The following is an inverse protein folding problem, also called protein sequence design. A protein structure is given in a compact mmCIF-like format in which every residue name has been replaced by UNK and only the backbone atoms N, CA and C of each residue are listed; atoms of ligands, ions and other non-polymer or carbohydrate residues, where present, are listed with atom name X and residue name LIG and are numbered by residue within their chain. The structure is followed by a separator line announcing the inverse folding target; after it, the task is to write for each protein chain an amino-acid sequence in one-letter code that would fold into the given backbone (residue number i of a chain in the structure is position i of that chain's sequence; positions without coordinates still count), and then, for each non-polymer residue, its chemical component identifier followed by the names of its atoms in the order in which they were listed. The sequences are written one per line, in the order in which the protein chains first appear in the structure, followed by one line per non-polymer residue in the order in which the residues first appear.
data_IF_527147549682
#
_entry.id   IF_527147549682
#
_cell.length_a   1.000
_cell.length_b   1.000
_cell.length_c   1.000
_cell.angle_alpha   90.00
_cell.angle_beta   90.00
_cell.angle_gamma   90.00
#
_symmetry.space_group_name_H-M   'P 1'
#
loop_
_entity.id
_entity.type
_entity.pdbx_description
1 polymer ?
#
# COMPACT_ATOMS: atom_id res chain seq x y z
N UNK A 1 1.44 -19.14 -8.98
CA UNK A 1 1.46 -18.29 -10.84
C UNK A 1 0.44 -17.25 -10.12
N UNK A 2 -0.17 -16.92 -9.17
CA UNK A 2 -0.60 -15.61 -8.33
C UNK A 2 0.43 -14.32 -8.79
N UNK A 3 1.50 -14.80 -8.69
CA UNK A 3 2.30 -13.18 -8.44
C UNK A 3 2.94 -12.82 -9.88
N UNK A 4 2.89 -14.01 -10.74
CA UNK A 4 2.70 -13.72 -12.32
C UNK A 4 1.69 -12.78 -13.28
N UNK A 5 0.45 -13.82 -12.33
CA UNK A 5 -1.28 -13.11 -12.89
C UNK A 5 -1.09 -11.32 -12.66
N UNK A 6 -0.98 -11.33 -11.04
CA UNK A 6 -0.74 -9.88 -10.50
C UNK A 6 -0.06 -8.79 -11.41
N UNK A 7 1.22 -9.90 -11.71
CA UNK A 7 2.33 -8.60 -12.37
C UNK A 7 1.48 -8.25 -13.60
N UNK A 8 0.83 -8.97 -14.67
CA UNK A 8 -0.20 -9.14 -15.67
C UNK A 8 -1.18 -7.98 -15.85
N UNK A 9 -1.67 -8.03 -14.51
CA UNK A 9 -3.22 -7.35 -14.18
C UNK A 9 -2.31 -6.01 -14.12
N UNK A 10 -1.16 -5.66 -13.44
CA UNK A 10 -0.68 -4.54 -13.16
C UNK A 10 -0.31 -3.70 -14.46
N UNK A 11 0.31 -4.78 -15.79
CA UNK A 11 0.70 -4.24 -16.87
C UNK A 11 -0.65 -4.05 -17.84
N UNK A 12 -1.49 -3.90 -17.25
CA UNK A 12 -2.72 -3.80 -18.06
C UNK A 12 -3.48 -2.40 -17.43
N UNK A 13 -3.46 -2.37 -16.22
CA UNK A 13 -3.99 -0.76 -15.08
C UNK A 13 -2.91 0.37 -15.35
N UNK A 14 -2.02 0.42 -15.93
CA UNK A 14 -0.85 1.05 -15.54
C UNK A 14 0.11 0.59 -14.59
N UNK A 15 1.14 0.28 -15.38
CA UNK A 15 2.36 0.23 -14.24
C UNK A 15 3.21 0.80 -13.04
N UNK A 16 2.70 0.36 -11.87
CA UNK A 16 3.50 1.03 -11.14
C UNK A 16 4.95 0.90 -11.30
N UNK A 17 5.73 1.55 -10.42
CA UNK A 17 7.08 1.50 -9.57
C UNK A 17 7.03 -0.01 -8.96
N UNK A 18 7.49 -0.93 -9.29
CA UNK A 18 7.40 -2.43 -8.54
C UNK A 18 8.91 -2.57 -8.14
N UNK A 19 9.26 -3.39 -6.96
CA UNK A 19 9.75 -3.59 -6.15
C UNK A 19 9.75 -5.09 -6.11
N UNK A 20 11.21 -6.03 -5.88
CA UNK A 20 10.75 -7.76 -5.52
C UNK A 20 11.29 -7.98 -4.22
N UNK A 21 11.12 -8.95 -3.54
CA UNK A 21 11.49 -8.79 -2.20
C UNK A 21 11.25 -10.74 -2.47
N UNK A 22 12.85 -11.18 -2.49
CA UNK A 22 12.72 -12.66 -2.40
C UNK A 22 13.16 -12.99 -1.14
N UNK A 23 12.43 -14.04 -0.57
CA UNK A 23 12.13 -14.70 0.52
C UNK A 23 13.05 -16.14 1.04
N UNK A 24 12.75 -16.45 2.02
CA UNK A 24 12.52 -18.45 2.21
C UNK A 24 14.39 -18.47 1.60
N UNK A 25 15.16 -17.99 1.78
CA UNK A 25 16.49 -17.90 0.96
C UNK A 25 17.36 -19.45 1.87
N UNK A 26 17.32 -19.63 3.34
CA UNK A 26 17.54 -20.63 4.42
C UNK A 26 17.29 -21.69 3.95
N UNK A 27 15.92 -22.00 3.34
CA UNK A 27 15.48 -23.37 2.74
C UNK A 27 16.66 -24.09 2.01
N UNK A 28 17.47 -23.38 1.10
CA UNK A 28 18.67 -23.98 0.39
C UNK A 28 20.02 -24.69 1.20
N UNK A 29 19.85 -25.22 1.44
CA UNK A 29 21.17 -26.43 2.11
C UNK A 29 22.29 -25.96 1.19
N UNK A 30 22.44 -25.60 0.18
CA UNK A 30 23.66 -25.81 -1.25
C UNK A 30 24.00 -24.76 -1.78
N UNK A 31 24.67 -23.62 -1.59
CA UNK A 31 25.29 -22.10 -2.25
C UNK A 31 25.62 -22.38 -3.35
N UNK A 32 25.90 -23.45 -4.00
CA UNK A 32 25.83 -23.12 -5.37
C UNK A 32 24.62 -23.22 -5.93
N UNK A 33 23.53 -24.15 -5.36
CA UNK A 33 22.12 -23.81 -6.06
C UNK A 33 21.17 -22.32 -5.66
N UNK A 34 21.49 -22.09 -4.39
CA UNK A 34 21.36 -21.05 -4.52
C UNK A 34 21.82 -19.59 -5.03
N UNK A 35 23.02 -19.64 -5.24
CA UNK A 35 23.52 -18.66 -6.50
C UNK A 35 22.94 -19.18 -7.90
N UNK A 36 22.74 -19.91 -8.32
CA UNK A 36 22.01 -20.30 -9.71
C UNK A 36 20.63 -19.69 -9.45
N UNK A 37 20.00 -20.08 -8.52
CA UNK A 37 18.62 -19.28 -8.45
C UNK A 37 18.13 -18.31 -8.48
N UNK A 38 19.41 -17.70 -7.18
CA UNK A 38 19.37 -15.80 -7.43
C UNK A 38 19.18 -15.53 -8.89
N UNK A 39 19.99 -15.97 -9.32
CA UNK A 39 20.29 -15.51 -11.06
C UNK A 39 19.17 -15.41 -11.45
N UNK A 40 18.61 -16.74 -12.14
CA UNK A 40 17.49 -17.49 -12.53
C UNK A 40 16.08 -16.59 -12.40
N UNK A 41 16.30 -16.35 -10.77
CA UNK A 41 14.91 -15.29 -10.56
C UNK A 41 15.02 -13.74 -11.04
N UNK A 42 16.14 -13.59 -10.87
CA UNK A 42 16.79 -12.29 -11.06
C UNK A 42 16.06 -11.91 -12.48
N UNK A 43 17.17 -12.81 -13.48
CA UNK A 43 16.68 -12.52 -15.03
C UNK A 43 15.17 -12.96 -15.03
N UNK A 44 14.44 -13.76 -15.19
CA UNK A 44 12.85 -13.81 -15.37
C UNK A 44 12.47 -12.37 -14.57
N UNK A 45 12.60 -12.12 -13.50
CA UNK A 45 12.13 -10.84 -13.00
C UNK A 45 12.47 -9.61 -13.71
N UNK A 46 13.20 -9.28 -14.52
CA UNK A 46 13.67 -8.27 -14.92
C UNK A 46 13.45 -8.41 -16.38
N UNK A 47 13.34 -9.68 -17.25
CA UNK A 47 12.36 -9.32 -18.24
C UNK A 47 10.71 -9.64 -18.27
N UNK A 48 10.15 -9.58 -17.17
CA UNK A 48 8.81 -9.67 -16.46
C UNK A 48 8.19 -8.48 -16.48
N UNK A 49 9.35 -7.30 -16.15
CA UNK A 49 8.94 -6.18 -15.26
C UNK A 49 9.77 -4.82 -16.09
N UNK A 50 11.59 -4.46 -16.24
CA UNK A 50 12.18 -3.74 -17.13
C UNK A 50 13.30 -4.16 -16.57
N UNK A 51 13.94 -3.88 -17.19
CA UNK A 51 15.55 -4.63 -17.27
C UNK A 51 15.93 -3.59 -15.87
N UNK A 52 16.88 -4.41 -14.81
CA UNK A 52 17.51 -3.48 -13.77
C UNK A 52 16.16 -3.09 -12.65
N UNK A 53 15.27 -3.75 -12.94
CA UNK A 53 14.78 -3.66 -11.50
C UNK A 53 15.10 -4.34 -10.18
N UNK A 54 14.95 -3.46 -9.34
CA UNK A 54 15.44 -4.11 -7.45
C UNK A 54 14.76 -4.93 -7.17
N UNK A 55 15.74 -6.17 -6.53
CA UNK A 55 14.91 -7.31 -6.43
C UNK A 55 15.62 -7.70 -5.06
N UNK A 56 15.58 -7.55 -3.23
CA UNK A 56 15.79 -7.07 -2.48
C UNK A 56 16.17 -9.10 -2.09
N UNK A 57 16.90 -9.21 -1.10
CA UNK A 57 17.17 -10.87 -0.50
C UNK A 57 16.63 -10.70 0.92
N UNK A 58 16.04 -11.62 1.55
CA UNK A 58 15.71 -11.51 2.65
C UNK A 58 15.86 -12.89 2.79
N UNK A 59 16.95 -12.58 3.48
CA UNK A 59 17.64 -14.12 3.91
C UNK A 59 17.11 -14.95 5.22
N UNK A 60 17.50 -14.68 6.10
CA UNK A 60 17.05 -15.70 7.24
C UNK A 60 16.22 -14.63 8.66
N UNK A 61 15.07 -15.56 8.82
CA UNK A 61 14.30 -15.25 10.04
C UNK A 61 14.89 -15.56 11.03
N UNK A 62 15.51 -14.84 12.37
CA UNK A 62 15.47 -15.10 13.93
C UNK A 62 14.33 -14.63 14.58
N UNK A 63 14.07 -15.51 15.43
CA UNK A 63 13.04 -15.10 16.61
C UNK A 63 11.73 -15.05 15.99
N UNK A 64 11.40 -15.17 14.64
CA UNK A 64 10.09 -14.94 13.84
C UNK A 64 10.27 -13.30 13.43
N UNK A 65 11.60 -12.72 13.14
CA UNK A 65 11.81 -11.54 12.26
C UNK A 65 13.24 -11.76 11.55
N UNK A 66 12.64 -11.02 10.56
CA UNK A 66 14.09 -10.36 9.44
C UNK A 66 14.89 -9.90 9.99
N UNK A 67 16.26 -9.89 9.09
CA UNK A 67 17.42 -9.29 9.63
C UNK A 67 17.49 -8.17 9.57
N UNK A 68 17.70 -7.37 10.75
CA UNK A 68 17.30 -5.54 10.74
C UNK A 68 17.98 -4.96 9.38
N UNK A 69 19.47 -5.77 9.11
CA UNK A 69 20.22 -4.72 8.18
C UNK A 69 19.35 -4.76 6.85
N UNK A 70 19.06 -5.98 6.54
CA UNK A 70 18.33 -6.22 5.44
C UNK A 70 16.83 -5.04 5.35
N UNK A 71 16.30 -5.54 6.33
CA UNK A 71 14.80 -4.57 6.42
C UNK A 71 15.21 -3.26 6.49
N UNK A 72 16.11 -2.74 7.09
CA UNK A 72 16.90 -1.38 7.13
C UNK A 72 17.01 -0.86 5.61
N UNK A 73 17.68 -1.49 4.95
CA UNK A 73 18.23 -1.45 3.14
C UNK A 73 16.85 -1.06 2.70
N UNK A 74 15.74 -2.00 2.62
CA UNK A 74 14.60 -2.49 2.34
C UNK A 74 14.14 -0.85 2.74
N UNK A 75 13.47 -0.80 3.85
CA UNK A 75 13.30 0.76 4.29
C UNK A 75 13.98 2.36 3.65
N UNK A 76 15.16 2.12 3.57
CA UNK A 76 15.41 3.47 3.09
C UNK A 76 15.61 3.04 1.65
N UNK A 77 15.16 2.24 0.91
CA UNK A 77 14.63 1.95 -0.62
C UNK A 77 13.26 2.63 -0.39
N UNK A 78 12.31 1.91 -0.16
CA UNK A 78 10.86 2.55 0.12
C UNK A 78 11.06 3.99 0.23
N UNK A 79 11.68 4.42 1.75
CA UNK A 79 11.42 5.89 2.04
C UNK A 79 12.55 7.00 0.82
N UNK A 80 13.01 6.67 0.27
CA UNK A 80 13.50 7.25 -1.00
C UNK A 80 12.73 7.22 -2.99
N UNK A 81 11.63 6.30 -2.28
CA UNK A 81 11.40 5.74 -4.17
C UNK A 81 10.50 6.91 -4.19
N UNK A 82 10.27 7.57 -5.26
CA UNK A 82 9.52 8.26 -6.28
C UNK A 82 8.25 7.23 -6.85
N UNK A 83 7.22 7.71 -6.85
CA UNK A 83 5.88 7.24 -7.49
C UNK A 83 5.72 7.37 -8.41
N UNK A 84 5.52 7.00 -9.69
CA UNK A 84 5.28 7.30 -11.18
C UNK A 84 3.58 7.19 -10.87
N UNK A 85 3.45 8.83 -11.20
CA UNK A 85 1.38 9.18 -11.65
C UNK A 85 1.22 8.11 -12.48
N UNK A 86 0.29 7.65 -11.97
CA UNK A 86 -0.42 6.79 -13.08
C UNK A 86 -1.86 7.87 -13.72
N UNK A 87 -1.83 7.78 -14.73
CA UNK A 87 -3.27 8.47 -15.73
C UNK A 87 -4.42 8.49 -14.84
N UNK A 88 -4.93 7.19 -14.84
CA UNK A 88 -6.52 6.84 -13.76
C UNK A 88 -6.61 7.62 -12.48
N UNK A 89 -5.11 6.72 -11.56
CA UNK A 89 -4.91 8.07 -10.30
C UNK A 89 -4.96 9.51 -10.20
N UNK A 90 -4.32 10.37 -11.62
CA UNK A 90 -4.36 11.60 -11.28
C UNK A 90 -5.34 12.12 -11.64
N UNK A 91 -6.67 11.67 -12.34
CA UNK A 91 -7.39 12.21 -13.32
C UNK A 91 -8.99 11.62 -12.21
N UNK A 92 -9.05 10.69 -11.21
CA UNK A 92 -10.22 10.10 -10.87
C UNK A 92 -10.17 10.38 -8.98
N UNK A 93 -10.26 11.00 -8.44
CA UNK A 93 -10.71 11.12 -7.00
C UNK A 93 -10.53 9.23 -6.48
N UNK A 94 -10.18 8.88 -5.13
CA UNK A 94 -10.59 7.69 -4.99
C UNK A 94 -9.99 7.72 -3.38
N UNK A 95 -10.75 7.20 -2.62
CA UNK A 95 -10.26 6.99 -1.12
C UNK A 95 -10.01 5.35 -0.88
N UNK A 96 -9.27 5.09 0.34
CA UNK A 96 -8.97 3.96 0.71
C UNK A 96 -9.33 4.34 1.84
N UNK A 97 -10.46 3.13 2.57
CA UNK A 97 -11.01 3.30 3.88
C UNK A 97 -9.90 2.26 4.71
N UNK A 98 -9.58 3.22 5.48
CA UNK A 98 -9.06 2.54 6.44
C UNK A 98 -9.67 2.22 8.17
N UNK A 99 -11.09 3.14 7.75
CA UNK A 99 -11.78 2.86 9.20
C UNK A 99 -13.16 2.51 8.69
N UNK A 100 -14.20 1.72 8.72
CA UNK A 100 -15.52 1.60 8.97
C UNK A 100 -16.67 1.62 9.67
N UNK A 101 -17.33 2.60 10.24
CA UNK A 101 -18.55 2.58 10.91
C UNK A 101 -19.99 2.44 10.58
N UNK A 102 -20.66 1.86 11.04
CA UNK A 102 -22.23 1.45 10.62
C UNK A 102 -23.00 2.29 11.65
N UNK A 103 -23.86 3.29 10.93
CA UNK A 103 -24.31 4.43 11.97
C UNK A 103 -26.08 4.35 11.49
N UNK A 104 -26.30 3.00 11.72
CA UNK A 104 -27.74 2.02 11.31
C UNK A 104 -28.43 2.29 12.34
N UNK A 105 -29.60 2.78 12.83
CA UNK A 105 -30.63 2.13 14.40
C UNK A 105 -30.19 0.76 14.87
N UNK A 106 -30.01 0.37 16.00
CA UNK A 106 -29.62 -0.90 16.69
C UNK A 106 -31.47 -1.55 16.26
N UNK A 107 -32.36 -0.70 16.73
CA UNK A 107 -33.56 -0.83 16.54
C UNK A 107 -34.03 -1.50 15.03
N UNK A 108 -33.56 -0.88 14.16
CA UNK A 108 -33.97 -0.79 12.50
C UNK A 108 -33.27 -2.36 11.97
N UNK A 109 -32.00 -2.65 12.96
CA UNK A 109 -31.36 -4.26 12.59
C UNK A 109 -32.47 -5.35 13.68
N UNK A 110 -32.61 -4.89 14.70
CA UNK A 110 -33.49 -5.81 15.58
C UNK A 110 -35.37 -6.19 14.29
N UNK A 111 -35.54 -5.44 13.86
CA UNK A 111 -36.68 -5.85 13.49
C UNK A 111 -36.43 -6.37 11.90
N UNK A 112 -35.41 -5.63 11.19
CA UNK A 112 -35.13 -6.69 9.99
C UNK A 112 -33.26 -6.74 10.00
N UNK A 113 -32.86 -7.61 10.61
CA UNK A 113 -31.56 -8.11 9.64
C UNK A 113 -31.03 -7.77 8.45
N UNK A 114 -31.56 -8.23 7.58
CA UNK A 114 -31.28 -8.18 5.94
C UNK A 114 -31.49 -5.89 6.19
N UNK A 115 -32.01 -5.45 6.52
CA UNK A 115 -32.05 -4.17 5.82
C UNK A 115 -31.01 -2.79 5.01
N UNK A 116 -31.22 -2.33 4.62
CA UNK A 116 -30.16 -1.38 4.33
C UNK A 116 -29.62 -0.18 5.45
N UNK A 117 -28.38 -0.29 5.10
CA UNK A 117 -27.76 0.03 6.20
C UNK A 117 -26.60 1.42 5.88
N UNK A 118 -26.86 2.81 6.68
CA UNK A 118 -25.75 3.66 6.46
C UNK A 118 -24.31 3.57 7.20
N UNK A 119 -23.59 3.70 6.22
CA UNK A 119 -22.00 3.40 6.44
C UNK A 119 -21.01 4.28 6.23
N UNK A 120 -20.28 5.08 7.45
CA UNK A 120 -19.44 5.77 7.25
C UNK A 120 -18.27 5.54 7.30
N UNK A 121 -17.37 5.51 6.27
CA UNK A 121 -16.06 5.18 5.80
C UNK A 121 -15.09 6.35 5.61
N UNK A 122 -13.99 6.33 6.82
CA UNK A 122 -12.44 7.35 7.10
C UNK A 122 -11.64 6.63 6.36
N UNK A 123 -10.66 7.54 5.95
CA UNK A 123 -9.84 7.19 5.09
C UNK A 123 -9.08 8.85 4.49
N UNK A 124 -7.89 8.46 3.75
CA UNK A 124 -7.54 9.54 2.99
C UNK A 124 -8.11 9.76 1.62
N UNK A 125 -8.64 10.47 1.30
CA UNK A 125 -8.44 11.04 -0.08
C UNK A 125 -7.28 11.01 -1.26
N UNK A 126 -7.33 10.54 -1.96
CA UNK A 126 -5.82 10.26 -3.24
C UNK A 126 -6.76 10.68 -4.51
N UNK A 127 -5.41 11.15 -5.38
CA UNK A 127 -5.57 11.31 -6.61
C UNK A 127 -6.54 13.08 -7.05
N UNK A 128 -7.56 12.95 -7.15
CA UNK A 128 -8.03 14.47 -7.47
C UNK A 128 -9.07 14.82 -6.24
N UNK A 129 -9.16 15.97 -5.90
CA UNK A 129 -10.35 16.78 -5.15
C UNK A 129 -11.74 15.68 -5.68
N UNK A 130 -12.81 14.77 -4.01
CA UNK A 130 -13.50 14.71 -4.09
C UNK A 130 -14.54 15.94 -4.14
N UNK A 131 -16.29 15.86 -4.96
CA UNK A 131 -17.01 16.36 -4.75
C UNK A 131 -17.98 16.06 -3.76
N UNK A 132 -18.68 16.71 -3.06
CA UNK A 132 -19.72 16.92 -2.25
C UNK A 132 -21.25 15.81 -3.19
N UNK A 133 -21.91 14.88 -2.83
CA UNK A 133 -22.79 14.33 -3.57
C UNK A 133 -22.12 13.44 -5.24
N UNK A 134 -21.20 13.08 -5.25
CA UNK A 134 -21.13 12.31 -7.03
C UNK A 134 -21.04 10.97 -5.78
N UNK A 135 -21.19 9.94 -7.77
CA UNK A 135 -21.39 8.58 -7.19
C UNK A 135 -19.75 8.25 -6.67
N UNK A 136 -19.84 6.85 -6.13
CA UNK A 136 -19.13 6.03 -5.52
C UNK A 136 -19.05 4.44 -6.11
N UNK A 137 -18.14 4.50 -6.57
CA UNK A 137 -18.09 2.61 -6.65
C UNK A 137 -17.12 2.06 -5.52
N UNK A 138 -18.21 1.18 -4.75
CA UNK A 138 -17.70 0.26 -4.23
C UNK A 138 -17.06 -1.31 -4.45
N UNK A 139 -15.85 -1.21 -5.00
CA UNK A 139 -15.54 -2.72 -5.36
C UNK A 139 -16.06 -3.95 -4.60
N UNK A 140 -17.16 -4.91 -5.55
CA UNK A 140 -17.79 -5.75 -4.51
C UNK A 140 -18.71 -5.74 -4.48
N UNK A 141 -19.64 -4.20 -3.82
CA UNK A 141 -20.74 -3.91 -3.30
C UNK A 141 -21.79 -2.95 -4.64
N UNK A 142 -20.97 -2.32 -5.50
CA UNK A 142 -21.54 -1.27 -6.64
C UNK A 142 -21.48 0.06 -6.41
N UNK A 143 -22.45 0.51 -7.27
CA UNK A 143 -22.89 1.82 -7.04
C UNK A 143 -23.32 2.87 -6.32
N UNK A 144 -22.62 3.67 -5.15
CA UNK A 144 -23.34 4.00 -4.74
C UNK A 144 -23.55 5.63 -4.51
N UNK A 145 -24.23 6.96 -4.05
CA UNK A 145 -24.85 7.80 -4.39
C UNK A 145 -24.22 8.35 -2.75
N UNK A 146 -23.28 9.46 -2.35
CA UNK A 146 -22.14 9.58 -1.12
C UNK A 146 -23.66 10.73 -0.83
N UNK A 147 -23.93 10.42 0.41
CA UNK A 147 -24.86 11.25 1.20
C UNK A 147 -24.62 12.55 1.79
N UNK A 148 -23.03 12.57 2.38
CA UNK A 148 -22.38 13.48 3.00
C UNK A 148 -20.61 13.11 2.58
N UNK A 149 -20.73 14.16 2.98
CA UNK A 149 -18.49 14.06 3.28
C UNK A 149 -18.15 15.54 4.16
N UNK A 150 -17.34 14.96 5.14
CA UNK A 150 -16.75 15.58 6.43
C UNK A 150 -15.25 15.60 5.87
N UNK A 151 -14.39 16.62 6.37
CA UNK A 151 -13.21 16.61 6.41
C UNK A 151 -12.87 16.81 7.68
N UNK A 152 -12.12 15.44 8.02
CA UNK A 152 -11.16 15.76 9.43
C UNK A 152 -9.79 15.87 9.96
N UNK A 153 -9.28 16.44 10.58
CA UNK A 153 -8.32 16.59 11.54
C UNK A 153 -7.38 15.39 11.08
N UNK A 154 -5.91 15.69 10.14
CA UNK A 154 -5.18 14.22 10.36
C UNK A 154 -4.75 13.98 12.20
N UNK A 155 -4.92 12.43 12.01
CA UNK A 155 -4.80 11.77 12.98
C UNK A 155 -3.49 11.89 13.15
N UNK A 156 -1.95 11.85 12.38
CA UNK A 156 -0.45 11.69 12.11
C UNK A 156 -0.30 13.17 11.12
N UNK A 157 -0.06 13.76 11.76
CA UNK A 157 0.61 15.11 10.99
C UNK A 157 1.90 15.05 10.81
N UNK A 158 2.15 15.58 9.28
CA UNK A 158 3.70 15.36 9.08
C UNK A 158 4.21 16.38 9.61
N UNK A 159 5.63 16.00 10.60
CA UNK A 159 6.36 17.50 11.02
C UNK A 159 6.60 18.14 10.13
N UNK A 160 6.33 19.67 10.10
CA UNK A 160 6.92 21.07 9.52
C UNK A 160 8.30 20.85 9.01
N UNK A 161 8.49 21.10 8.07
CA UNK A 161 9.79 21.53 7.01
C UNK A 161 10.65 22.03 8.00
N UNK A 162 10.77 21.47 9.04
CA UNK A 162 12.44 21.64 9.49
C UNK A 162 13.56 20.63 8.81
N UNK A 163 14.31 21.27 8.49
CA UNK A 163 15.62 20.74 7.40
C UNK A 163 16.52 19.82 8.23
N UNK A 164 15.63 18.78 9.21
CA UNK A 164 16.74 17.87 9.71
C UNK A 164 16.84 16.37 8.94
N UNK A 165 17.97 16.07 9.15
CA UNK A 165 18.49 14.97 8.15
C UNK A 165 17.96 13.55 8.89
N UNK A 166 17.21 13.59 10.33
CA UNK A 166 16.96 12.33 11.21
C UNK A 166 15.82 12.79 11.89
N UNK A 167 15.07 12.16 11.62
CA UNK A 167 13.50 12.29 12.86
C UNK A 167 13.91 11.83 14.15
N UNK A 168 13.90 12.83 15.61
CA UNK A 168 13.77 11.98 16.29
C UNK A 168 12.49 11.21 16.89
N UNK A 169 12.88 10.22 18.20
CA UNK A 169 11.59 8.84 18.15
C UNK A 169 10.44 9.32 18.18
N UNK A 170 9.99 10.71 19.10
CA UNK A 170 8.51 10.88 18.67
C UNK A 170 8.19 10.55 17.22
N UNK A 171 8.55 11.62 16.34
CA UNK A 171 8.40 12.14 15.24
C UNK A 171 8.35 10.20 14.10
N UNK A 172 9.64 9.54 14.61
CA UNK A 172 9.65 8.10 14.08
C UNK A 172 8.58 7.35 14.44
N UNK A 173 7.74 7.56 15.56
CA UNK A 173 6.43 6.76 15.99
C UNK A 173 5.26 7.30 15.25
N UNK A 174 5.08 8.39 14.77
CA UNK A 174 3.89 9.09 14.11
C UNK A 174 4.14 9.03 12.48
N UNK A 175 5.38 9.25 12.20
CA UNK A 175 5.95 8.63 10.96
C UNK A 175 5.61 7.23 10.85
N UNK A 176 5.38 6.19 11.73
CA UNK A 176 5.57 5.11 11.52
C UNK A 176 4.16 4.43 11.28
N UNK A 177 2.99 4.98 11.88
CA UNK A 177 2.18 4.87 11.66
C UNK A 177 1.11 5.72 10.94
N UNK A 178 1.72 6.77 10.10
CA UNK A 178 1.29 7.80 9.08
C UNK A 178 1.97 6.97 7.51
N UNK A 179 2.61 6.34 7.32
CA UNK A 179 3.88 5.77 6.02
C UNK A 179 3.12 6.16 4.93
N UNK A 180 1.44 5.73 4.80
CA UNK A 180 0.77 5.83 3.63
C UNK A 180 0.63 7.51 3.21
N UNK A 181 0.91 8.25 3.59
CA UNK A 181 0.86 9.78 2.73
C UNK A 181 2.18 9.57 2.04
N UNK A 182 3.55 9.00 2.90
CA UNK A 182 5.03 9.61 2.48
C UNK A 182 4.97 8.82 0.94
N UNK A 183 3.88 8.06 0.80
CA UNK A 183 3.85 7.21 -0.61
C UNK A 183 3.28 7.61 -1.90
N UNK A 184 2.24 9.00 -1.93
CA UNK A 184 1.48 10.04 -2.50
C UNK A 184 1.68 11.12 -2.91
N UNK A 185 2.43 11.59 -2.43
CA UNK A 185 2.91 13.51 -3.14
C UNK A 185 3.79 12.97 -3.99
#
# INVERSE_FOLDING_TARGET
METFEFLNILQTHGFPRVMGVLTHLDMMKKNKNLRRLKKKLKQRFWTEIYQGAKLFYLSNIRHGQYMKNELHDLGRFISVTKFKPLDWQSSHPYLIADRMEDLTSPDSIKEDPLCNRTISLYGYVRGTSMKSSSYVHIPGCGDFKMADLSVLPDPYPLPEKEKKRSLDERETHLCSNGWHRRCGL
#
